data_IF_333387444229
#
_entry.id   IF_333387444229
#
_cell.length_a   1.000
_cell.length_b   1.000
_cell.length_c   1.000
_cell.angle_alpha   90.00
_cell.angle_beta   90.00
_cell.angle_gamma   90.00
#
_symmetry.space_group_name_H-M   'P 1'
#
loop_
_entity.id
_entity.type
_entity.pdbx_description
1 polymer ?
#
# COMPACT_ATOMS: atom_id res chain seq x y z
N UNK A 1 10.30 -24.96 11.88
CA UNK A 1 11.49 -24.02 12.23
C UNK A 1 12.31 -24.32 11.62
N UNK A 2 13.02 -22.93 11.86
CA UNK A 2 14.64 -22.48 10.43
C UNK A 2 15.64 -22.49 11.96
N UNK A 3 16.80 -23.10 10.88
CA UNK A 3 18.28 -22.97 11.60
C UNK A 3 18.91 -22.74 10.44
N UNK A 4 19.69 -21.24 11.14
CA UNK A 4 21.08 -20.70 9.93
C UNK A 4 21.90 -21.78 9.72
N UNK A 5 22.60 -22.03 8.72
CA UNK A 5 24.14 -23.07 8.31
C UNK A 5 24.99 -22.13 7.56
N UNK A 6 25.96 -22.79 7.84
CA UNK A 6 27.23 -22.26 7.08
C UNK A 6 27.50 -22.88 6.08
N UNK A 7 26.64 -24.25 6.07
CA UNK A 7 26.84 -25.31 4.94
C UNK A 7 25.98 -24.95 3.94
N UNK A 8 26.67 -23.94 2.76
CA UNK A 8 25.28 -22.98 1.86
C UNK A 8 24.76 -24.37 0.53
N UNK A 9 25.82 -25.43 0.55
CA UNK A 9 25.90 -26.40 -0.68
C UNK A 9 24.83 -27.16 0.17
N UNK A 10 24.45 -27.54 1.29
CA UNK A 10 23.34 -28.61 1.94
C UNK A 10 22.04 -27.80 2.55
N UNK A 11 22.48 -26.61 2.14
CA UNK A 11 21.61 -25.87 3.12
C UNK A 11 19.82 -25.86 2.25
N UNK A 12 18.78 -25.93 3.00
CA UNK A 12 17.64 -26.41 2.25
C UNK A 12 16.88 -24.86 1.30
N UNK A 13 17.48 -23.68 2.48
CA UNK A 13 17.03 -22.50 1.45
C UNK A 13 18.03 -21.68 1.08
N UNK A 14 18.76 -21.35 -0.18
CA UNK A 14 19.66 -20.29 0.09
C UNK A 14 19.09 -18.74 -0.24
N UNK A 15 20.26 -18.00 -0.14
CA UNK A 15 19.95 -16.67 -0.16
C UNK A 15 20.94 -15.92 -0.60
N UNK A 16 21.17 -14.77 -1.76
CA UNK A 16 21.81 -14.49 -2.32
C UNK A 16 21.41 -12.98 -3.38
N UNK A 17 22.65 -12.51 -3.51
CA UNK A 17 22.59 -11.10 -4.44
C UNK A 17 23.41 -11.40 -5.36
N UNK A 18 22.45 -11.06 -6.63
CA UNK A 18 22.80 -11.50 -7.79
C UNK A 18 22.47 -10.16 -8.98
N UNK A 19 23.99 -10.52 -9.76
CA UNK A 19 22.82 -8.83 -11.22
C UNK A 19 22.39 -10.27 -12.36
N UNK A 20 22.01 -9.59 -13.11
CA UNK A 20 21.65 -10.07 -14.33
C UNK A 20 21.19 -11.33 -14.30
N UNK A 21 21.70 -12.18 -15.48
CA UNK A 21 21.86 -13.60 -15.18
C UNK A 21 23.22 -14.27 -14.21
N UNK A 22 22.38 -15.06 -13.65
CA UNK A 22 23.03 -16.11 -12.82
C UNK A 22 22.69 -17.49 -12.47
N UNK A 23 22.18 -17.97 -13.48
CA UNK A 23 22.50 -18.86 -13.27
C UNK A 23 21.12 -19.84 -13.23
N UNK A 24 19.74 -19.34 -13.17
CA UNK A 24 18.57 -20.57 -12.81
C UNK A 24 17.33 -20.16 -13.44
N UNK A 25 18.09 -19.80 -14.77
CA UNK A 25 17.11 -19.04 -15.89
C UNK A 25 15.84 -17.88 -15.57
N UNK A 26 16.28 -17.26 -14.34
CA UNK A 26 15.79 -16.22 -14.69
C UNK A 26 16.23 -14.81 -14.27
N UNK A 27 16.74 -14.45 -15.08
CA UNK A 27 17.84 -13.32 -15.33
C UNK A 27 17.33 -11.90 -14.57
N UNK A 28 17.91 -11.41 -13.43
CA UNK A 28 17.28 -9.80 -13.06
C UNK A 28 16.96 -8.81 -14.24
N UNK A 29 16.21 -8.05 -14.27
CA UNK A 29 16.76 -6.82 -15.26
C UNK A 29 16.23 -5.30 -14.38
N UNK A 30 15.57 -4.42 -14.94
CA UNK A 30 15.43 -2.60 -14.32
C UNK A 30 14.23 -3.10 -12.98
N UNK A 31 13.40 -4.15 -13.12
CA UNK A 31 12.06 -4.00 -12.67
C UNK A 31 12.02 -4.81 -11.38
N UNK A 32 12.66 -6.42 -11.50
CA UNK A 32 12.20 -7.40 -10.68
C UNK A 32 13.99 -6.89 -9.49
N UNK A 33 12.71 -6.70 -8.08
CA UNK A 33 13.61 -6.73 -7.29
C UNK A 33 14.35 -7.61 -6.78
N UNK A 34 13.56 -9.07 -6.17
CA UNK A 34 13.98 -10.21 -5.73
C UNK A 34 12.94 -11.45 -6.65
N UNK A 35 13.41 -12.94 -6.16
CA UNK A 35 12.75 -13.45 -6.98
C UNK A 35 13.07 -14.81 -5.75
N UNK A 36 11.94 -15.70 -5.30
CA UNK A 36 12.28 -16.70 -4.84
C UNK A 36 11.45 -18.16 -5.92
N UNK A 37 12.58 -19.41 -5.60
CA UNK A 37 11.98 -20.69 -6.43
C UNK A 37 10.56 -21.64 -6.13
N UNK A 38 9.88 -21.26 -4.64
CA UNK A 38 8.97 -21.75 -3.98
C UNK A 38 9.35 -22.42 -3.30
N UNK A 39 8.53 -23.38 -2.69
CA UNK A 39 9.00 -24.75 -1.53
C UNK A 39 9.25 -25.87 -2.49
N UNK A 40 10.40 -26.50 -1.71
CA UNK A 40 10.71 -27.47 -2.75
C UNK A 40 12.86 -27.76 -2.18
N UNK A 41 13.34 -29.03 -2.51
CA UNK A 41 14.67 -28.99 -2.40
C UNK A 41 15.38 -27.96 -3.16
N UNK A 42 16.73 -27.15 -2.84
CA UNK A 42 17.38 -26.43 -3.45
C UNK A 42 16.19 -24.88 -3.55
N UNK A 43 15.67 -24.52 -2.82
CA UNK A 43 14.82 -23.50 -3.01
C UNK A 43 15.54 -22.41 -2.39
N UNK A 44 15.68 -21.60 -3.09
CA UNK A 44 16.36 -20.24 -3.22
C UNK A 44 15.43 -18.76 -3.33
N UNK A 45 16.17 -17.83 -2.47
CA UNK A 45 15.97 -16.65 -2.60
C UNK A 45 17.36 -15.47 -3.05
N UNK A 46 16.73 -14.90 -4.34
CA UNK A 46 17.68 -14.28 -4.63
C UNK A 46 17.26 -12.66 -5.02
N UNK A 47 18.31 -11.75 -4.54
CA UNK A 47 17.87 -10.42 -4.64
C UNK A 47 18.90 -9.71 -5.32
N UNK A 48 18.36 -8.88 -6.38
CA UNK A 48 18.53 -8.40 -7.27
C UNK A 48 19.86 -7.27 -6.85
N UNK A 49 21.20 -7.39 -7.03
CA UNK A 49 22.15 -6.21 -6.72
C UNK A 49 22.54 -4.85 -7.52
N UNK A 50 21.26 -4.51 -8.16
CA UNK A 50 21.21 -3.96 -8.91
C UNK A 50 20.76 -2.54 -8.51
N UNK A 51 19.76 -2.84 -7.59
CA UNK A 51 18.74 -1.90 -6.80
C UNK A 51 19.67 -1.86 -5.01
N UNK A 52 19.19 -0.33 -4.96
CA UNK A 52 19.70 0.06 -3.50
C UNK A 52 19.08 -0.64 -2.56
N UNK A 53 19.77 -1.42 -1.47
CA UNK A 53 18.74 -2.10 -0.60
C UNK A 53 19.37 -1.22 1.07
N UNK A 54 17.88 -1.04 1.97
CA UNK A 54 18.56 -0.52 3.15
C UNK A 54 17.90 -1.48 3.93
N UNK A 55 19.05 -1.80 5.18
CA UNK A 55 18.36 -2.51 6.82
C UNK A 55 18.06 -1.10 7.33
N UNK A 56 18.54 0.20 7.36
CA UNK A 56 18.02 1.25 8.14
C UNK A 56 17.90 2.29 6.98
N UNK A 57 17.00 2.89 7.09
CA UNK A 57 16.51 3.85 6.27
C UNK A 57 17.77 4.79 6.63
N UNK A 58 17.82 4.96 7.99
CA UNK A 58 18.81 6.33 8.77
C UNK A 58 20.49 6.44 8.22
N UNK A 59 21.07 5.08 7.85
CA UNK A 59 22.00 4.87 7.51
C UNK A 59 21.94 5.17 6.00
N UNK A 60 21.10 4.60 5.40
CA UNK A 60 21.13 5.04 4.06
C UNK A 60 19.97 5.79 3.43
N UNK A 61 20.31 6.92 2.73
CA UNK A 61 19.96 8.12 2.35
C UNK A 61 19.44 8.23 0.75
N UNK A 62 19.73 6.91 0.05
CA UNK A 62 18.95 6.96 -1.02
C UNK A 62 17.54 6.66 -1.27
N UNK A 63 17.03 8.03 -2.14
CA UNK A 63 15.40 8.18 -2.40
C UNK A 63 14.86 6.39 -2.88
N UNK A 64 16.06 6.08 -3.66
CA UNK A 64 15.47 4.56 -4.29
C UNK A 64 16.25 3.52 -3.51
N UNK A 65 16.35 3.51 -2.35
CA UNK A 65 16.60 2.29 -1.60
C UNK A 65 15.27 1.79 -1.18
N UNK A 66 15.34 0.68 -1.55
CA UNK A 66 14.03 -0.72 -0.90
C UNK A 66 14.55 -0.88 0.42
N UNK A 67 13.61 -1.04 1.21
CA UNK A 67 13.70 -2.05 2.38
C UNK A 67 14.39 -3.63 2.50
N UNK A 68 15.54 -3.91 2.88
CA UNK A 68 15.76 -5.25 2.65
C UNK A 68 14.28 -6.38 3.29
N UNK A 69 14.47 -6.04 4.25
CA UNK A 69 13.49 -6.99 5.49
C UNK A 69 11.91 -7.00 4.75
N UNK A 70 11.49 -6.00 4.36
CA UNK A 70 10.22 -5.85 3.43
C UNK A 70 10.14 -6.86 2.75
N UNK A 71 11.23 -6.40 1.56
CA UNK A 71 11.40 -7.33 0.38
C UNK A 71 11.76 -8.88 0.83
N UNK A 72 12.71 -9.03 1.85
CA UNK A 72 12.81 -10.36 2.35
C UNK A 72 11.33 -11.51 2.78
N UNK A 73 10.48 -10.82 3.57
CA UNK A 73 9.37 -11.55 3.83
C UNK A 73 8.65 -11.66 2.98
N UNK A 74 8.24 -10.78 2.07
CA UNK A 74 7.99 -11.08 0.74
C UNK A 74 7.98 -12.63 -0.52
N UNK A 75 9.44 -12.43 0.00
CA UNK A 75 9.72 -13.74 -1.04
C UNK A 75 10.37 -14.95 -0.02
N UNK A 76 10.19 -14.80 1.24
CA UNK A 76 9.93 -15.62 2.29
C UNK A 76 8.74 -16.71 2.28
N UNK A 77 7.19 -15.68 1.89
CA UNK A 77 6.00 -16.21 1.55
C UNK A 77 5.67 -16.98 0.55
N UNK A 78 6.64 -16.52 -0.78
CA UNK A 78 6.90 -17.71 -1.62
C UNK A 78 7.65 -18.78 -1.23
N UNK A 79 9.13 -18.81 -0.60
CA UNK A 79 9.43 -20.16 -0.23
C UNK A 79 8.26 -20.98 0.40
N UNK A 80 7.55 -20.36 1.32
CA UNK A 80 6.39 -20.93 2.49
C UNK A 80 5.59 -21.42 1.05
N UNK A 81 5.05 -21.23 -0.08
CA UNK A 81 3.94 -21.65 -1.35
C UNK A 81 3.12 -20.47 -0.86
N UNK A 82 3.26 -19.46 -0.95
CA UNK A 82 2.31 -18.38 -0.60
C UNK A 82 2.46 -17.80 -2.22
N UNK A 83 1.32 -17.43 -2.35
CA UNK A 83 1.16 -16.21 -4.05
C UNK A 83 0.94 -15.30 -3.51
N UNK A 84 0.98 -14.30 -4.92
CA UNK A 84 0.55 -12.94 -4.38
C UNK A 84 -0.98 -12.28 -4.11
N UNK A 85 -0.93 -11.34 -3.51
CA UNK A 85 -1.92 -10.94 -2.72
C UNK A 85 -2.49 -9.99 -3.44
N UNK A 86 -3.87 -9.58 -3.30
CA UNK A 86 -4.52 -8.84 -4.28
C UNK A 86 -4.54 -7.19 -3.05
N UNK A 87 -4.93 -8.01 -2.05
CA UNK A 87 -4.90 -6.86 -0.86
C UNK A 87 -3.12 -6.18 -0.94
N UNK A 88 -3.50 -4.54 -0.91
CA UNK A 88 -2.59 -3.87 -0.70
C UNK A 88 -1.76 -3.66 0.21
N UNK A 89 -2.65 -3.73 1.67
CA UNK A 89 -1.71 -4.19 2.53
C UNK A 89 -1.04 -5.10 3.34
N UNK A 90 -1.02 -6.24 2.58
CA UNK A 90 -1.05 -7.69 2.78
C UNK A 90 0.55 -7.54 2.44
N UNK A 91 1.67 -8.43 3.40
CA UNK A 91 3.35 -8.45 2.50
C UNK A 91 3.17 -8.90 1.32
N UNK A 92 2.16 -9.81 1.25
CA UNK A 92 2.47 -10.84 -0.71
C UNK A 92 1.64 -9.77 -2.12
N UNK A 93 1.11 -8.64 -1.46
CA UNK A 93 1.34 -7.28 -2.22
C UNK A 93 2.46 -7.46 -3.51
N UNK A 94 2.63 -7.37 -4.72
CA UNK A 94 3.02 -7.86 -5.97
C UNK A 94 4.16 -7.03 -6.18
N UNK A 95 3.95 -5.25 -5.39
CA UNK A 95 4.65 -4.06 -5.76
C UNK A 95 4.91 -3.66 -4.63
N UNK A 96 6.26 -3.04 -4.36
CA UNK A 96 6.57 -2.36 -3.33
C UNK A 96 7.23 -0.96 -4.07
N UNK A 97 7.31 0.42 -2.82
CA UNK A 97 7.59 1.67 -3.01
C UNK A 97 8.93 1.71 -3.09
N UNK A 98 10.28 2.46 -3.15
CA UNK A 98 11.25 2.83 -2.57
C UNK A 98 10.53 3.26 -1.25
N UNK A 99 11.35 3.42 -0.18
CA UNK A 99 11.51 4.23 1.12
C UNK A 99 10.32 3.79 2.29
N UNK A 100 9.27 2.46 1.75
CA UNK A 100 8.33 1.74 2.34
C UNK A 100 9.05 0.47 3.03
N UNK A 101 8.64 0.95 4.69
CA UNK A 101 8.54 -0.43 5.54
C UNK A 101 7.66 -1.17 5.51
N UNK A 102 7.30 -3.25 5.25
CA UNK A 102 6.56 -3.47 5.27
C UNK A 102 6.30 -4.71 5.41
N UNK A 103 6.80 -4.98 6.95
CA UNK A 103 7.24 -6.38 7.80
C UNK A 103 5.98 -6.69 8.54
N UNK A 104 4.82 -5.87 9.03
CA UNK A 104 4.18 -6.57 9.45
C UNK A 104 2.93 -6.83 8.98
N UNK A 105 2.61 -8.62 9.10
CA UNK A 105 1.98 -9.31 8.11
C UNK A 105 0.29 -8.70 8.67
N UNK A 106 -0.42 -9.33 7.32
CA UNK A 106 -1.65 -8.78 7.27
C UNK A 106 -2.70 -10.17 7.69
N UNK A 107 -4.19 -10.11 7.97
CA UNK A 107 -4.56 -11.00 8.19
C UNK A 107 -5.03 -12.09 6.69
N UNK A 108 -4.45 -11.52 5.72
CA UNK A 108 -4.29 -12.46 4.67
C UNK A 108 -3.36 -13.43 4.87
N UNK A 109 -2.54 -12.83 4.79
CA UNK A 109 -0.90 -13.50 4.48
C UNK A 109 -0.75 -14.35 5.82
N UNK A 110 -1.58 -14.68 7.42
CA UNK A 110 -1.61 -14.76 8.15
C UNK A 110 -2.64 -16.07 8.06
N UNK A 111 -3.57 -15.90 6.92
CA UNK A 111 -4.67 -16.74 6.84
C UNK A 111 -4.07 -17.65 5.64
N UNK A 112 -3.37 -17.58 4.87
CA UNK A 112 -2.51 -18.15 3.86
C UNK A 112 -1.50 -19.29 4.49
N UNK A 113 -0.70 -18.24 5.38
CA UNK A 113 0.17 -19.62 5.67
C UNK A 113 -0.41 -20.32 6.72
N UNK A 114 -1.42 -20.29 7.28
CA UNK A 114 -2.16 -21.10 8.13
C UNK A 114 -2.80 -21.91 7.29
N UNK A 115 -3.32 -21.77 6.09
CA UNK A 115 -4.11 -23.01 5.13
C UNK A 115 -3.04 -23.74 4.74
N UNK A 116 -2.24 -23.55 4.52
CA UNK A 116 -0.65 -24.71 4.32
C UNK A 116 -0.36 -25.47 5.37
N UNK A 117 0.15 -24.75 6.53
CA UNK A 117 0.82 -25.34 7.64
C UNK A 117 0.03 -25.75 9.17
N UNK A 118 -1.23 -24.92 9.12
CA UNK A 118 -2.04 -25.36 10.46
C UNK A 118 -1.80 -24.13 10.75
N UNK A 119 -3.15 -23.69 12.32
CA UNK A 119 -2.97 -23.26 13.07
C UNK A 119 -1.89 -22.70 14.35
N UNK A 120 -1.16 -21.32 14.44
CA UNK A 120 -0.06 -21.55 15.16
C UNK A 120 -1.41 -21.18 16.70
N UNK A 121 -0.75 -22.09 17.66
CA UNK A 121 -2.09 -22.26 18.80
C UNK A 121 -1.19 -20.26 19.37
N UNK A 122 -0.51 -19.90 19.70
CA UNK A 122 -0.10 -18.55 19.95
C UNK A 122 -0.17 -17.59 19.04
N UNK A 123 -0.62 -17.51 18.33
CA UNK A 123 -1.35 -16.63 17.47
C UNK A 123 -2.87 -15.51 18.18
N UNK A 124 -2.66 -14.89 18.61
CA UNK A 124 -3.91 -14.20 18.74
C UNK A 124 -4.59 -13.24 17.60
N UNK A 125 -5.49 -14.51 16.63
CA UNK A 125 -5.80 -13.55 16.15
C UNK A 125 -6.87 -12.35 16.06
N UNK A 126 -7.59 -12.74 16.80
CA UNK A 126 -8.44 -11.28 17.55
C UNK A 126 -8.10 -10.12 17.43
N UNK A 127 -6.75 -10.11 17.59
CA UNK A 127 -6.03 -8.74 17.70
C UNK A 127 -5.49 -8.15 16.09
N UNK A 128 -5.46 -9.34 15.73
CA UNK A 128 -4.94 -8.91 13.82
C UNK A 128 -6.58 -8.56 13.42
N UNK A 129 -7.25 -9.25 13.40
CA UNK A 129 -8.95 -9.00 13.00
C UNK A 129 -9.42 -7.77 13.33
N UNK A 130 -9.50 -7.35 14.63
CA UNK A 130 -9.76 -5.33 15.35
C UNK A 130 -8.90 -4.77 14.56
N UNK A 131 -7.58 -4.60 14.70
CA UNK A 131 -6.74 -3.93 13.35
C UNK A 131 -6.88 -3.67 12.28
N UNK A 132 -7.37 -4.90 11.29
CA UNK A 132 -8.02 -4.66 10.29
C UNK A 132 -9.38 -4.17 10.45
N UNK A 133 -10.48 -4.15 11.41
CA UNK A 133 -12.04 -3.83 11.16
C UNK A 133 -11.34 -2.21 11.47
N UNK A 134 -10.57 -1.72 11.93
CA UNK A 134 -10.09 -0.08 12.49
C UNK A 134 -9.76 0.41 11.68
N UNK A 135 -8.62 -0.24 10.93
CA UNK A 135 -8.06 0.58 9.48
C UNK A 135 -9.18 0.20 8.48
N UNK A 136 -10.08 -0.56 8.19
CA UNK A 136 -11.29 -0.57 7.38
C UNK A 136 -12.23 0.79 7.84
N UNK A 137 -12.84 0.81 8.94
CA UNK A 137 -13.35 1.58 9.75
C UNK A 137 -12.97 3.45 9.56
N UNK A 138 -11.86 3.39 9.92
CA UNK A 138 -10.98 4.72 9.75
C UNK A 138 -11.23 5.03 8.24
N UNK A 139 -11.17 4.50 7.10
CA UNK A 139 -11.16 4.82 5.79
C UNK A 139 -12.60 5.58 5.38
N UNK A 140 -12.94 4.09 5.58
CA UNK A 140 -14.87 4.01 5.12
C UNK A 140 -15.44 5.54 5.72
N UNK A 141 -14.95 5.96 7.20
CA UNK A 141 -15.59 7.38 7.64
C UNK A 141 -14.84 8.18 7.01
N UNK A 142 -13.76 8.42 6.74
CA UNK A 142 -12.96 9.32 6.68
C UNK A 142 -13.49 9.63 5.09
N UNK A 143 -13.52 8.76 4.20
CA UNK A 143 -14.29 9.24 3.24
C UNK A 143 -15.53 9.89 3.35
N UNK A 144 -16.43 9.21 3.78
CA UNK A 144 -17.94 9.29 3.73
C UNK A 144 -17.69 10.79 4.19
N UNK A 145 -17.31 11.03 5.55
CA UNK A 145 -17.10 12.62 6.09
C UNK A 145 -16.65 13.64 4.81
N UNK A 146 -15.57 13.05 3.60
CA UNK A 146 -15.21 13.92 3.05
C UNK A 146 -15.95 14.36 1.89
N UNK A 147 -17.20 13.24 1.22
CA UNK A 147 -18.20 13.38 0.73
C UNK A 147 -19.44 14.44 1.07
N UNK A 148 -19.67 13.97 2.73
CA UNK A 148 -20.34 15.04 3.09
C UNK A 148 -20.19 16.05 3.10
N UNK A 149 -18.48 16.77 3.51
CA UNK A 149 -17.99 17.88 3.41
C UNK A 149 -18.22 18.73 2.27
N UNK A 150 -17.94 17.64 1.43
CA UNK A 150 -17.67 18.22 -0.59
C UNK A 150 -19.31 18.89 -0.73
N UNK A 151 -20.31 17.88 -0.32
CA UNK A 151 -21.68 17.88 -0.99
C UNK A 151 -21.86 19.55 -0.06
N UNK A 152 -21.51 19.72 1.14
CA UNK A 152 -22.01 20.39 1.37
C UNK A 152 -21.49 21.91 1.47
N UNK A 153 -20.31 21.84 1.06
CA UNK A 153 -19.26 22.91 -0.04
C UNK A 153 -20.10 23.56 -0.65
N UNK A 154 -20.73 21.94 -1.94
CA UNK A 154 -21.44 22.73 -3.26
C UNK A 154 -23.04 23.15 -2.80
N UNK A 155 -23.56 22.67 -1.80
CA UNK A 155 -24.41 23.38 -1.08
C UNK A 155 -24.51 24.77 -0.92
N UNK A 156 -24.25 25.22 -0.04
CA UNK A 156 -23.60 26.55 0.39
C UNK A 156 -23.23 27.23 -1.05
N UNK A 157 -22.47 26.87 -2.29
CA UNK A 157 -21.97 27.67 -2.97
C UNK A 157 -23.24 28.25 -4.31
N UNK A 158 -23.94 27.13 -4.20
CA UNK A 158 -24.76 27.35 -4.85
C UNK A 158 -26.24 28.48 -3.96
N UNK A 159 -26.16 28.07 -3.07
CA UNK A 159 -27.05 29.10 -2.28
C UNK A 159 -26.21 30.34 -1.92
N UNK A 160 -25.30 31.25 -1.68
CA UNK A 160 -24.12 32.22 -2.25
C UNK A 160 -24.26 32.24 -3.69
N UNK A 161 -24.38 32.02 -4.48
CA UNK A 161 -24.43 32.50 -6.08
C UNK A 161 -25.90 32.51 -6.29
N UNK A 162 -26.80 32.18 -5.92
CA UNK A 162 -28.42 32.42 -6.02
C UNK A 162 -28.78 33.49 -5.04
N UNK A 163 -27.79 33.92 -4.07
CA UNK A 163 -28.32 35.38 -2.83
C UNK A 163 -27.58 36.54 -3.80
N UNK A 164 -26.25 36.25 -4.42
CA UNK A 164 -25.71 37.01 -5.58
C UNK A 164 -26.19 37.33 -6.56
N UNK A 165 -26.83 36.68 -7.22
CA UNK A 165 -27.60 36.42 -8.24
C UNK A 165 -28.78 37.28 -8.16
N UNK A 166 -29.89 37.36 -6.84
CA UNK A 166 -31.11 37.63 -6.61
C UNK A 166 -30.75 39.67 -6.36
N UNK A 167 -29.68 39.52 -5.58
CA UNK A 167 -28.91 40.68 -5.15
C UNK A 167 -28.64 41.43 -6.09
N UNK A 168 -27.98 41.38 -7.10
CA UNK A 168 -28.12 41.94 -8.67
C UNK A 168 -28.99 42.28 -9.27
N UNK A 169 -29.94 41.50 -9.57
CA UNK A 169 -31.11 41.48 -9.72
C UNK A 169 -32.27 42.83 -9.62
N UNK A 170 -31.98 42.64 -7.82
CA UNK A 170 -32.65 43.52 -7.07
C UNK A 170 -32.05 45.05 -7.48
N UNK A 171 -30.95 45.07 -6.70
CA UNK A 171 -30.73 46.79 -7.67
C UNK A 171 -30.48 47.15 -9.04
N UNK A 172 -30.97 46.01 -10.31
CA UNK A 172 -31.22 46.49 -10.57
C UNK A 172 -32.97 47.10 -10.86
N UNK A 173 -33.68 46.53 -10.32
CA UNK A 173 -35.20 47.09 -10.41
C UNK A 173 -35.33 48.09 -10.03
N UNK A 174 -34.68 48.67 -8.34
CA UNK A 174 -34.89 50.17 -7.90
C UNK A 174 -33.95 51.39 -8.83
N UNK A 175 -33.32 50.83 -9.58
CA UNK A 175 -32.49 51.84 -10.68
C UNK A 175 -33.88 52.30 -12.20
N UNK A 176 -35.01 51.54 -11.43
CA UNK A 176 -36.19 51.68 -13.25
C UNK A 176 -37.31 52.71 -12.36
N UNK A 177 -37.06 53.32 -11.16
CA UNK A 177 -38.12 53.97 -10.57
C UNK A 177 -38.11 55.54 -11.85
N UNK A 178 -39.67 55.35 -12.31
CA UNK A 178 -40.08 56.35 -13.35
C UNK A 178 -40.36 57.28 -13.01
N UNK A 179 -39.42 58.34 -13.79
CA UNK A 179 -39.37 59.61 -13.75
C UNK A 179 -40.61 60.47 -14.55
N UNK A 180 -41.99 60.54 -14.17
CA UNK A 180 -43.14 60.24 -15.17
C UNK A 180 -43.88 61.27 -14.81
N UNK A 181 -43.88 61.91 -13.76
CA UNK A 181 -45.65 62.79 -12.99
C UNK A 181 -44.56 63.90 -12.60
N UNK A 182 -44.61 65.38 -13.67
CA UNK A 182 -45.22 66.43 -12.92
C UNK A 182 -45.88 67.68 -14.00
N UNK A 183 -46.95 67.63 -13.33
CA UNK A 183 -47.60 68.35 -14.48
C UNK A 183 -47.35 69.97 -14.34
N UNK A 184 -47.70 70.56 -15.52
CA UNK A 184 -47.35 72.21 -15.76
C UNK A 184 -48.21 72.85 -15.18
#
# INVERSE_FOLDING_TARGET
>A
NFTETQDYEHANITIGFYYGDHGDWNPFDDRVLAHASGPGPGAHLHFNAAHTWAVDFNSEKSKNAFDLETIAVHEIGHLLGLDHSSIRDAVMWPSELPRKKKVDLALDDVNGAQALYGANTNINLDSLKVKHLATSFFGSRVIWISIVVLVFLISVSVVVVKLLYFWDRNKTQENQIDVSDTPL
#
